data_IF_721961404576
#
_entry.id   IF_721961404576
#
_cell.length_a   1.000
_cell.length_b   1.000
_cell.length_c   1.000
_cell.angle_alpha   90.00
_cell.angle_beta   90.00
_cell.angle_gamma   90.00
#
_symmetry.space_group_name_H-M   'P 1'
#
loop_
_entity.id
_entity.type
_entity.pdbx_description
1 polymer ?
#
# COMPACT_ATOMS: atom_id res chain seq x y z
N UNK A 1 9.92 37.89 -34.94
CA UNK A 1 9.36 38.92 -35.15
C UNK A 1 8.84 39.46 -33.44
N UNK A 2 8.54 40.53 -33.29
CA UNK A 2 7.57 40.75 -32.09
C UNK A 2 6.55 41.53 -31.79
N UNK A 3 5.40 40.73 -31.19
CA UNK A 3 4.01 41.25 -31.17
C UNK A 3 4.05 40.96 -29.22
N UNK A 4 4.15 42.24 -28.54
CA UNK A 4 3.56 43.29 -27.81
C UNK A 4 2.05 42.56 -27.41
N UNK A 5 2.07 43.21 -26.15
CA UNK A 5 1.23 43.11 -24.86
C UNK A 5 -0.45 44.12 -25.46
N UNK A 6 -1.27 43.13 -24.43
CA UNK A 6 -2.38 44.19 -24.30
C UNK A 6 -2.94 44.04 -23.00
N UNK A 7 -3.31 45.12 -22.39
CA UNK A 7 -3.86 45.20 -20.87
C UNK A 7 -5.17 45.78 -20.89
N UNK A 8 -5.82 44.84 -20.00
CA UNK A 8 -7.32 45.46 -19.16
C UNK A 8 -7.93 44.54 -18.44
N UNK A 9 -8.62 44.20 -17.28
CA UNK A 9 -8.83 45.70 -16.49
C UNK A 9 -9.20 45.40 -14.87
N UNK A 10 -8.82 45.63 -13.80
CA UNK A 10 -9.35 45.19 -12.76
C UNK A 10 -10.67 45.20 -12.50
N UNK A 11 -11.74 44.34 -11.86
CA UNK A 11 -12.86 44.70 -10.64
C UNK A 11 -12.52 44.17 -9.66
N UNK A 12 -12.55 45.51 -8.62
CA UNK A 12 -12.56 45.05 -7.03
C UNK A 12 -13.69 45.23 -6.87
N UNK A 13 -14.14 44.42 -5.47
CA UNK A 13 -15.44 44.57 -4.43
C UNK A 13 -15.03 44.10 -3.35
N UNK A 14 -15.40 45.08 -2.02
CA UNK A 14 -14.54 44.36 -0.41
C UNK A 14 -15.63 45.03 0.30
N UNK A 15 -15.79 44.33 1.27
CA UNK A 15 -15.95 44.42 2.66
C UNK A 15 -17.72 44.73 2.53
N UNK A 16 -18.77 44.34 4.11
CA UNK A 16 -18.36 44.20 5.39
C UNK A 16 -19.03 42.50 5.63
N UNK A 17 -19.52 42.13 6.55
CA UNK A 17 -19.15 42.90 8.13
C UNK A 17 -19.35 41.40 9.39
N UNK A 18 -18.37 41.81 10.05
CA UNK A 18 -17.85 41.13 11.58
C UNK A 18 -19.55 41.19 12.50
N UNK A 19 -19.89 40.31 13.22
CA UNK A 19 -21.05 40.79 14.84
C UNK A 19 -20.26 39.37 15.44
N UNK A 20 -20.13 40.01 16.68
CA UNK A 20 -20.39 38.50 17.91
C UNK A 20 -20.74 38.94 19.57
N UNK A 21 -21.36 38.09 19.95
CA UNK A 21 -22.27 38.20 21.33
C UNK A 21 -22.88 37.02 20.89
N UNK A 22 -22.31 36.11 22.31
CA UNK A 22 -22.62 36.20 23.90
C UNK A 22 -23.50 36.58 24.09
N UNK A 23 -23.80 35.73 25.09
CA UNK A 23 -24.72 35.26 26.37
C UNK A 23 -25.08 34.59 26.95
N UNK A 24 -25.32 34.73 28.05
CA UNK A 24 -25.31 33.58 29.39
C UNK A 24 -27.13 33.08 29.90
N UNK A 25 -27.53 33.01 30.34
CA UNK A 25 -29.02 32.83 30.60
C UNK A 25 -29.36 33.94 32.29
N UNK A 26 -30.15 33.87 32.61
CA UNK A 26 -30.96 34.18 33.67
C UNK A 26 -32.13 33.32 34.31
N UNK A 27 -31.68 32.69 35.78
CA UNK A 27 -32.60 32.06 36.27
C UNK A 27 -33.66 32.27 37.07
N UNK A 28 -34.54 31.99 37.36
CA UNK A 28 -35.46 32.01 38.65
C UNK A 28 -37.12 31.32 38.21
N UNK A 29 -38.00 31.07 38.98
CA UNK A 29 -37.91 31.01 40.55
C UNK A 29 -38.42 29.30 41.08
N UNK A 30 -38.65 29.40 42.58
CA UNK A 30 -39.05 28.39 43.07
C UNK A 30 -40.11 27.98 44.00
N UNK A 31 -40.68 27.20 44.41
CA UNK A 31 -40.98 26.73 45.71
C UNK A 31 -41.86 25.44 46.07
N UNK A 32 -41.75 25.08 46.97
CA UNK A 32 -41.25 24.18 47.84
C UNK A 32 -41.64 22.41 48.32
N UNK A 33 -40.88 22.65 49.04
CA UNK A 33 -40.75 21.31 50.24
C UNK A 33 -40.97 19.78 49.62
N UNK A 34 -40.89 18.88 50.37
CA UNK A 34 -40.41 18.60 51.50
C UNK A 34 -39.23 17.78 51.50
N UNK A 35 -38.78 17.69 52.84
CA UNK A 35 -37.71 16.31 53.14
C UNK A 35 -37.59 15.89 54.53
N UNK A 36 -37.23 14.89 54.66
CA UNK A 36 -35.79 13.92 54.28
C UNK A 36 -35.59 12.13 54.19
N UNK A 37 -35.06 11.64 53.95
CA UNK A 37 -34.38 10.43 54.97
C UNK A 37 -32.71 10.17 53.59
N UNK A 38 -31.93 10.06 54.74
CA UNK A 38 -30.47 9.91 54.10
C UNK A 38 -29.37 8.66 53.78
N UNK A 39 -28.83 8.21 52.92
CA UNK A 39 -27.55 7.31 53.04
C UNK A 39 -26.44 8.07 52.43
N UNK A 40 -24.84 8.65 52.39
CA UNK A 40 -24.19 8.67 52.35
C UNK A 40 -22.88 8.11 51.45
N UNK A 41 -22.63 8.10 50.36
CA UNK A 41 -21.31 7.65 49.61
C UNK A 41 -20.76 9.14 49.43
N UNK A 42 -19.29 9.58 49.27
CA UNK A 42 -18.85 10.59 48.89
C UNK A 42 -18.48 10.23 47.18
N UNK A 43 -18.60 11.36 46.61
CA UNK A 43 -17.54 11.78 45.08
C UNK A 43 -16.74 12.21 45.45
N UNK A 44 -15.39 12.11 45.22
CA UNK A 44 -13.95 13.07 45.69
C UNK A 44 -13.22 12.85 44.58
N UNK A 45 -12.62 13.65 43.27
CA UNK A 45 -11.91 13.32 42.07
C UNK A 45 -10.65 12.35 42.60
N UNK A 46 -10.53 12.07 41.31
CA UNK A 46 -8.82 10.97 41.15
C UNK A 46 -8.67 12.11 40.04
N UNK A 47 -7.43 12.48 40.17
CA UNK A 47 -6.79 13.42 39.00
C UNK A 47 -6.53 12.73 37.49
N UNK A 48 -7.33 12.52 36.40
CA UNK A 48 -7.12 11.86 35.31
C UNK A 48 -6.28 11.61 34.73
N UNK A 49 -5.00 11.70 34.99
CA UNK A 49 -3.41 11.48 34.42
C UNK A 49 -3.64 9.92 33.68
N UNK A 50 -3.41 9.94 32.61
CA UNK A 50 -3.66 9.00 31.70
C UNK A 50 -2.30 7.57 31.80
N UNK A 51 -2.66 7.05 32.14
CA UNK A 51 -1.93 5.72 32.76
C UNK A 51 -1.67 5.06 31.24
N UNK A 52 -0.50 4.48 31.26
CA UNK A 52 -0.75 3.70 30.12
C UNK A 52 -1.26 2.14 30.51
N UNK A 53 -2.41 1.74 29.57
CA UNK A 53 -2.81 0.40 30.05
C UNK A 53 -2.18 -0.31 29.83
N UNK A 54 -2.60 -0.88 31.06
CA UNK A 54 -2.11 -2.26 31.54
C UNK A 54 -2.15 -3.55 29.97
N UNK A 55 -0.98 -4.32 29.61
CA UNK A 55 -1.22 -5.13 29.43
C UNK A 55 -2.45 -6.19 29.20
N UNK A 56 -3.11 -6.72 28.71
CA UNK A 56 -4.59 -7.91 28.82
C UNK A 56 -3.76 -8.79 29.36
N UNK A 57 -3.69 -9.69 30.18
CA UNK A 57 -3.07 -11.22 31.14
C UNK A 57 -4.22 -12.20 30.46
N UNK A 58 -5.46 -12.00 29.97
CA UNK A 58 -6.35 -13.24 29.43
C UNK A 58 -6.74 -12.71 28.10
N UNK A 59 -7.15 -14.11 27.42
CA UNK A 59 -8.38 -13.63 25.96
C UNK A 59 -9.47 -13.04 26.40
N UNK A 60 -9.67 -12.83 27.51
CA UNK A 60 -11.09 -12.02 27.65
C UNK A 60 -11.02 -10.57 27.87
N UNK A 61 -9.41 -10.02 28.12
CA UNK A 61 -9.10 -8.75 28.23
C UNK A 61 -9.02 -7.93 26.65
N UNK A 62 -7.70 -9.41 26.02
CA UNK A 62 -7.29 -9.14 24.68
C UNK A 62 -8.84 -8.66 23.81
N UNK A 63 -9.68 -9.45 24.10
CA UNK A 63 -11.18 -9.35 23.35
C UNK A 63 -12.11 -8.15 23.45
N UNK A 64 -11.53 -7.61 24.86
CA UNK A 64 -12.10 -6.38 25.68
C UNK A 64 -11.41 -5.08 25.06
N UNK A 65 -9.94 -5.67 24.66
CA UNK A 65 -9.47 -4.15 23.74
C UNK A 65 -9.79 -4.24 22.68
N UNK A 66 -10.08 -5.33 21.85
CA UNK A 66 -10.18 -5.41 20.13
C UNK A 66 -11.94 -4.91 20.11
N UNK A 67 -12.16 -4.98 21.18
CA UNK A 67 -13.93 -4.59 20.96
C UNK A 67 -14.18 -2.98 20.81
N UNK A 68 -13.02 -2.17 21.34
CA UNK A 68 -12.87 -0.59 21.45
C UNK A 68 -12.65 -0.18 19.84
N UNK A 69 -12.11 -1.72 18.67
CA UNK A 69 -11.94 -0.84 17.40
C UNK A 69 -12.36 -1.68 16.50
N UNK A 70 -13.09 -2.94 16.25
CA UNK A 70 -13.74 -3.47 15.64
C UNK A 70 -14.85 -4.49 16.53
N UNK A 71 -15.84 -4.97 15.53
CA UNK A 71 -16.54 -6.04 16.68
C UNK A 71 -15.97 -7.52 16.52
N UNK A 72 -16.40 -7.89 18.17
CA UNK A 72 -15.31 -9.48 17.82
C UNK A 72 -16.30 -10.14 19.42
N UNK A 73 -17.40 -10.20 18.71
CA UNK A 73 -18.15 -11.20 19.13
C UNK A 73 -18.15 -12.82 19.71
N UNK A 74 -18.83 -13.28 20.26
CA UNK A 74 -18.70 -15.10 20.06
C UNK A 74 -17.43 -15.38 20.45
N UNK A 75 -16.44 -15.00 21.35
CA UNK A 75 -15.01 -15.47 21.42
C UNK A 75 -15.57 -17.62 22.07
N UNK A 76 -14.86 -17.96 20.87
CA UNK A 76 -14.53 -19.12 21.13
C UNK A 76 -13.07 -19.89 21.04
N UNK A 77 -12.69 -20.61 22.52
CA UNK A 77 -11.36 -21.01 22.20
C UNK A 77 -11.43 -22.61 22.22
N UNK A 78 -12.19 -23.07 21.30
CA UNK A 78 -12.02 -24.45 20.73
C UNK A 78 -10.53 -24.59 20.25
N UNK A 79 -9.72 -25.59 20.57
CA UNK A 79 -8.50 -25.59 18.98
C UNK A 79 -8.86 -26.07 17.76
N UNK A 80 -9.90 -26.82 17.80
CA UNK A 80 -10.78 -27.05 16.74
C UNK A 80 -11.34 -26.42 16.15
N UNK A 81 -11.52 -25.17 16.05
CA UNK A 81 -13.03 -24.48 15.01
C UNK A 81 -12.20 -23.81 14.14
N UNK A 82 -13.42 -24.92 13.02
CA UNK A 82 -13.24 -24.85 12.06
C UNK A 82 -13.93 -23.59 11.21
N UNK A 83 -13.56 -22.42 11.63
CA UNK A 83 -13.44 -21.07 11.13
C UNK A 83 -12.44 -20.63 10.76
N UNK A 84 -10.87 -21.54 11.72
CA UNK A 84 -9.62 -21.20 11.23
C UNK A 84 -9.05 -22.33 10.94
N UNK A 85 -8.41 -22.58 9.87
CA UNK A 85 -7.24 -23.19 9.16
C UNK A 85 -6.02 -22.91 9.75
N UNK A 86 -5.81 -24.44 10.68
CA UNK A 86 -4.49 -24.64 11.15
C UNK A 86 -3.53 -25.37 11.43
N UNK A 87 -3.85 -25.64 9.68
CA UNK A 87 -3.22 -26.64 8.90
C UNK A 87 -2.04 -26.22 8.14
N UNK A 88 -0.71 -26.94 9.48
CA UNK A 88 0.71 -26.78 9.07
C UNK A 88 1.14 -25.33 10.16
N UNK A 89 0.41 -24.73 10.76
CA UNK A 89 0.55 -24.08 11.83
C UNK A 89 1.22 -24.65 13.07
N UNK A 90 2.43 -24.39 13.76
CA UNK A 90 2.99 -24.86 14.83
C UNK A 90 2.66 -23.85 15.49
N UNK A 91 2.14 -23.81 17.18
CA UNK A 91 1.92 -22.39 18.36
C UNK A 91 3.39 -22.46 18.61
N UNK A 92 4.05 -21.29 18.36
CA UNK A 92 5.32 -21.20 19.11
C UNK A 92 5.25 -19.70 19.86
N UNK A 93 5.31 -19.72 21.11
CA UNK A 93 4.67 -18.83 22.30
C UNK A 93 4.00 -18.50 22.46
N UNK A 94 2.76 -18.89 21.87
CA UNK A 94 1.36 -18.68 22.11
C UNK A 94 0.99 -19.81 23.90
N UNK A 95 0.14 -19.21 24.30
CA UNK A 95 -0.38 -19.72 25.36
C UNK A 95 -2.05 -20.32 25.77
N UNK A 96 -2.32 -18.83 24.91
CA UNK A 96 -3.81 -19.00 24.63
C UNK A 96 -4.52 -18.87 23.12
N UNK A 97 -5.40 -19.00 22.44
CA UNK A 97 -5.81 -18.64 21.49
C UNK A 97 -7.84 -18.63 22.00
N UNK A 98 -8.46 -17.60 21.04
CA UNK A 98 -9.90 -17.37 20.83
C UNK A 98 -10.05 -16.69 19.69
N UNK A 99 -11.42 -17.51 18.96
CA UNK A 99 -11.47 -17.35 17.33
C UNK A 99 -12.64 -15.76 17.89
N UNK A 100 -13.29 -14.84 17.91
CA UNK A 100 -14.31 -14.21 17.54
C UNK A 100 -14.81 -13.78 16.30
N UNK A 101 -16.32 -13.28 16.00
CA UNK A 101 -16.81 -12.70 14.24
C UNK A 101 -16.45 -10.92 14.69
N UNK A 102 -15.93 -10.57 13.23
CA UNK A 102 -16.74 -9.44 12.82
C UNK A 102 -17.89 -9.51 12.10
N UNK A 103 -19.06 -9.18 13.22
CA UNK A 103 -20.18 -9.31 12.59
C UNK A 103 -20.85 -8.66 11.48
N UNK A 104 -20.19 -7.19 11.24
CA UNK A 104 -20.48 -6.25 10.61
C UNK A 104 -19.52 -6.70 8.95
N UNK A 105 -17.94 -7.08 9.48
CA UNK A 105 -16.96 -7.59 7.96
C UNK A 105 -17.66 -8.87 7.64
N UNK A 106 -18.18 -9.81 8.49
CA UNK A 106 -18.73 -10.90 8.46
C UNK A 106 -17.60 -11.65 8.13
N UNK A 107 -16.21 -11.97 8.88
CA UNK A 107 -14.99 -12.61 9.11
C UNK A 107 -14.34 -12.80 10.46
N UNK A 108 -13.62 -13.54 10.28
CA UNK A 108 -13.16 -14.10 11.85
C UNK A 108 -11.89 -13.34 12.12
N UNK A 109 -11.82 -12.68 13.40
CA UNK A 109 -10.73 -12.19 14.56
C UNK A 109 -9.84 -13.48 15.35
N UNK A 110 -8.79 -13.89 14.83
CA UNK A 110 -8.16 -14.60 15.59
C UNK A 110 -7.45 -13.96 16.80
N UNK A 111 -7.34 -13.79 18.48
CA UNK A 111 -6.74 -13.59 19.32
C UNK A 111 -5.59 -14.75 20.01
N UNK A 112 -4.95 -14.71 19.90
CA UNK A 112 -3.54 -15.20 20.51
C UNK A 112 -2.79 -14.35 21.83
N UNK A 113 -2.73 -15.07 23.01
CA UNK A 113 -1.83 -14.52 23.97
C UNK A 113 -0.41 -15.21 23.68
N UNK A 114 0.80 -14.40 24.22
CA UNK A 114 2.01 -14.88 23.76
C UNK A 114 3.07 -14.18 24.38
N UNK A 115 3.12 -15.39 25.15
CA UNK A 115 4.31 -15.70 26.30
C UNK A 115 6.03 -15.00 25.78
N UNK A 116 6.15 -15.64 24.61
CA UNK A 116 7.44 -15.16 24.14
C UNK A 116 7.53 -14.44 22.87
N UNK A 117 6.86 -13.19 22.75
CA UNK A 117 6.77 -12.34 21.59
C UNK A 117 8.00 -12.35 20.69
N UNK A 118 9.10 -12.53 21.28
CA UNK A 118 10.56 -12.58 20.12
C UNK A 118 10.30 -14.08 19.12
N UNK A 119 10.24 -15.20 20.23
CA UNK A 119 9.99 -16.53 19.43
C UNK A 119 8.90 -16.38 18.32
N UNK A 120 7.85 -15.93 18.92
CA UNK A 120 6.64 -15.90 17.50
C UNK A 120 6.53 -15.46 16.69
N UNK A 121 7.49 -13.55 16.75
CA UNK A 121 7.93 -13.00 16.04
C UNK A 121 9.18 -13.79 14.57
N UNK A 122 10.19 -14.63 14.97
CA UNK A 122 10.70 -15.86 14.18
C UNK A 122 9.61 -16.64 13.59
N UNK A 123 8.91 -17.15 14.59
CA UNK A 123 8.18 -18.45 13.73
C UNK A 123 7.51 -17.27 12.12
N UNK A 124 6.75 -16.49 12.72
CA UNK A 124 6.61 -15.71 11.20
C UNK A 124 6.98 -15.28 10.18
N UNK A 125 8.32 -14.83 11.07
CA UNK A 125 9.42 -14.76 9.76
C UNK A 125 9.95 -15.87 9.08
N UNK A 126 10.24 -17.01 9.85
CA UNK A 126 10.81 -18.29 9.38
C UNK A 126 9.67 -18.49 8.14
N UNK A 127 8.40 -18.96 8.83
CA UNK A 127 7.28 -19.10 7.99
C UNK A 127 6.86 -18.51 6.36
N UNK A 128 6.95 -17.21 6.45
CA UNK A 128 7.70 -16.50 5.44
C UNK A 128 8.61 -16.21 4.93
N UNK A 129 9.51 -16.86 5.20
CA UNK A 129 11.26 -17.42 4.24
C UNK A 129 10.38 -18.16 3.81
N UNK A 130 10.22 -19.45 4.43
CA UNK A 130 9.66 -21.01 3.60
C UNK A 130 8.64 -21.04 2.21
N UNK A 131 7.69 -19.93 2.74
CA UNK A 131 6.80 -19.26 1.83
C UNK A 131 7.39 -18.72 0.43
N UNK A 132 8.21 -17.54 0.76
CA UNK A 132 9.14 -17.15 -0.61
C UNK A 132 9.81 -18.18 -1.22
N UNK A 133 10.70 -19.21 -0.89
CA UNK A 133 11.48 -20.13 -1.45
C UNK A 133 10.83 -21.16 -1.95
N UNK A 134 9.37 -21.17 -1.25
CA UNK A 134 7.92 -21.70 -2.14
C UNK A 134 7.44 -21.23 -3.61
N UNK A 135 8.39 -20.23 -3.59
CA UNK A 135 7.61 -18.90 -4.72
C UNK A 135 7.10 -18.16 -4.38
N UNK A 136 5.97 -18.19 -3.12
CA UNK A 136 4.82 -17.05 -3.21
C UNK A 136 5.60 -15.99 -2.74
N UNK A 137 5.92 -15.07 -3.86
CA UNK A 137 6.50 -13.75 -3.28
C UNK A 137 5.40 -12.85 -2.55
N UNK A 138 4.11 -12.98 -2.16
CA UNK A 138 3.64 -12.13 -1.85
C UNK A 138 2.91 -12.69 -0.37
N UNK A 139 4.24 -13.63 0.28
CA UNK A 139 4.17 -14.19 1.86
C UNK A 139 4.44 -13.05 2.81
N UNK A 140 3.67 -13.07 3.73
CA UNK A 140 3.76 -12.03 4.80
C UNK A 140 3.20 -10.48 4.80
N UNK A 141 2.42 -10.49 3.24
CA UNK A 141 2.18 -8.94 2.74
C UNK A 141 0.51 -8.94 3.52
N UNK A 142 -0.30 -9.96 3.05
CA UNK A 142 -1.79 -10.40 3.45
C UNK A 142 -2.14 -10.49 3.49
N UNK A 143 -1.83 -11.12 5.14
CA UNK A 143 -2.16 -11.35 6.64
C UNK A 143 -1.43 -10.98 7.81
N UNK A 144 -2.28 -10.07 7.75
CA UNK A 144 -1.65 -9.26 8.70
C UNK A 144 -2.19 -9.13 10.95
N UNK A 145 -0.69 -9.79 11.18
CA UNK A 145 -0.77 -10.08 12.56
C UNK A 145 -0.08 -9.26 13.12
N UNK A 146 -1.36 -8.54 14.28
CA UNK A 146 -0.92 -7.64 14.84
C UNK A 146 -0.35 -7.58 15.75
N UNK A 147 0.74 -7.16 16.65
CA UNK A 147 1.00 -7.26 17.49
C UNK A 147 1.18 -5.98 18.31
N UNK A 148 0.22 -6.97 20.38
CA UNK A 148 0.09 -6.07 20.99
C UNK A 148 1.24 -6.25 22.42
N UNK A 149 1.06 -5.52 23.47
CA UNK A 149 1.76 -6.22 24.54
C UNK A 149 1.44 -7.57 25.24
N UNK A 150 1.92 -8.35 25.07
CA UNK A 150 1.74 -9.53 25.45
C UNK A 150 0.36 -10.56 24.65
N UNK A 151 -0.20 -9.90 23.80
CA UNK A 151 -0.81 -10.99 22.76
C UNK A 151 -0.63 -9.97 21.58
N UNK A 152 -1.44 -10.99 20.18
CA UNK A 152 -1.40 -11.03 18.78
C UNK A 152 -3.21 -11.33 18.56
N UNK A 153 -3.33 -10.35 17.47
CA UNK A 153 -4.39 -10.09 16.54
C UNK A 153 -4.16 -10.43 15.27
N UNK A 154 -4.92 -11.47 14.36
CA UNK A 154 -4.79 -11.24 13.06
C UNK A 154 -6.64 -11.58 12.62
N UNK A 155 -6.86 -10.64 12.05
CA UNK A 155 -8.00 -10.64 11.34
C UNK A 155 -8.15 -10.61 10.05
N UNK A 156 -9.05 -11.76 9.38
CA UNK A 156 -9.32 -11.93 8.25
C UNK A 156 -10.38 -11.41 7.01
N UNK A 157 -10.43 -9.69 7.82
CA UNK A 157 -10.66 -8.84 6.82
C UNK A 157 -10.30 -7.11 6.33
N UNK A 158 -9.74 -6.42 5.52
CA UNK A 158 -9.30 -5.39 5.69
C UNK A 158 -9.90 -4.21 6.52
N UNK A 159 -11.60 -4.21 6.58
CA UNK A 159 -12.05 -3.29 7.48
C UNK A 159 -11.51 -3.62 8.77
N UNK A 160 -11.49 -4.46 9.25
CA UNK A 160 -11.20 -4.95 10.78
C UNK A 160 -10.13 -4.46 11.05
N UNK A 161 -9.02 -4.98 10.20
CA UNK A 161 -7.32 -4.79 10.29
C UNK A 161 -7.76 -2.72 10.16
N UNK A 162 -8.05 -2.21 9.03
CA UNK A 162 -8.19 -1.02 9.30
C UNK A 162 -8.40 -0.45 10.28
N UNK A 163 -9.19 -1.10 11.29
CA UNK A 163 -10.09 -0.45 12.47
C UNK A 163 -9.08 -0.35 13.51
N UNK A 164 -8.10 -1.69 13.49
CA UNK A 164 -7.14 -2.28 14.74
C UNK A 164 -5.84 -1.51 14.29
N UNK A 165 -5.41 -0.70 13.14
CA UNK A 165 -4.28 0.09 12.72
C UNK A 165 -4.66 1.48 13.16
N UNK A 166 -5.74 1.40 13.81
CA UNK A 166 -5.40 3.06 14.74
C UNK A 166 -5.08 2.84 15.98
N UNK A 167 -5.01 1.71 16.69
CA UNK A 167 -4.69 1.65 17.90
C UNK A 167 -3.08 1.44 17.77
N UNK A 168 -2.88 1.29 19.52
CA UNK A 168 -1.45 1.08 19.66
C UNK A 168 -0.54 -0.38 19.18
N UNK A 169 -1.75 -0.97 18.80
CA UNK A 169 -1.13 -2.71 17.46
C UNK A 169 -0.34 -2.58 16.30
N UNK A 170 0.56 -2.98 15.82
CA UNK A 170 1.58 -3.19 14.88
C UNK A 170 1.14 -4.37 14.17
N UNK A 171 1.33 -4.34 12.96
CA UNK A 171 1.47 -5.44 11.55
C UNK A 171 2.75 -5.59 11.63
N UNK A 172 3.25 -6.96 12.31
CA UNK A 172 4.39 -7.50 11.87
C UNK A 172 4.22 -7.93 9.97
N UNK A 173 5.38 -6.88 9.78
CA UNK A 173 5.79 -7.54 8.33
C UNK A 173 7.77 -7.95 8.47
N UNK A 174 8.02 -9.33 7.55
CA UNK A 174 9.13 -9.76 7.87
C UNK A 174 9.33 -10.35 6.20
N UNK A 175 8.51 -9.74 5.04
CA UNK A 175 8.68 -10.05 3.45
C UNK A 175 9.92 -9.39 3.07
N UNK A 176 11.39 -9.21 2.63
CA UNK A 176 12.42 -8.58 2.56
C UNK A 176 12.14 -7.65 1.44
N UNK A 177 11.41 -7.82 0.46
CA UNK A 177 10.89 -7.16 -0.57
C UNK A 177 10.12 -6.16 -0.48
N UNK A 178 9.31 -6.28 0.37
CA UNK A 178 8.49 -4.94 0.73
C UNK A 178 9.41 -3.93 1.85
N UNK A 179 8.63 -2.96 1.69
CA UNK A 179 8.76 -1.60 2.23
C UNK A 179 7.73 -0.20 2.70
N UNK A 180 7.30 -0.75 4.19
CA UNK A 180 6.58 0.11 4.54
C UNK A 180 6.23 2.13 3.94
N UNK A 181 5.67 1.95 3.64
CA UNK A 181 5.15 3.48 2.93
C UNK A 181 5.51 4.50 3.46
N UNK A 182 6.05 5.80 2.87
CA UNK A 182 6.24 7.12 3.57
C UNK A 182 4.82 7.27 4.30
N UNK A 183 5.10 8.20 5.91
CA UNK A 183 3.77 8.83 6.43
C UNK A 183 2.82 7.71 7.62
N UNK A 184 3.65 6.52 7.51
CA UNK A 184 2.85 5.36 8.35
C UNK A 184 4.14 5.12 9.92
N UNK A 185 3.97 5.11 10.47
CA UNK A 185 4.77 4.67 11.82
C UNK A 185 5.61 3.39 11.52
N UNK A 186 6.67 3.17 11.93
CA UNK A 186 7.84 1.90 11.76
C UNK A 186 8.46 2.23 13.47
N UNK A 187 8.33 0.65 13.69
CA UNK A 187 9.02 0.30 15.50
C UNK A 187 9.80 -0.76 15.11
N UNK A 188 10.80 -1.26 15.42
CA UNK A 188 11.20 -2.31 15.79
C UNK A 188 11.32 -3.23 16.07
N UNK A 189 11.18 -4.61 15.22
CA UNK A 189 10.45 -6.06 15.31
C UNK A 189 11.73 -6.06 16.86
N UNK A 190 11.30 -7.26 17.39
CA UNK A 190 12.21 -8.00 17.92
C UNK A 190 13.31 -9.39 17.60
N UNK A 191 12.79 -9.06 16.43
CA UNK A 191 13.78 -9.90 15.46
C UNK A 191 14.33 -9.29 14.27
N UNK A 192 15.60 -9.83 13.78
CA UNK A 192 15.99 -8.70 12.89
C UNK A 192 15.77 -9.07 11.06
N UNK A 193 15.64 -8.30 10.30
CA UNK A 193 14.81 -8.30 8.92
C UNK A 193 13.38 -8.08 9.24
N UNK A 194 12.77 -8.31 10.40
CA UNK A 194 11.13 -7.40 10.41
C UNK A 194 10.87 -5.85 10.60
N UNK A 195 9.86 -5.71 10.16
CA UNK A 195 9.36 -4.32 11.04
C UNK A 195 8.03 -3.91 11.39
N UNK A 196 7.58 -3.48 12.79
CA UNK A 196 6.32 -3.17 13.10
C UNK A 196 6.06 -2.14 12.80
N UNK A 197 4.68 -1.58 12.26
CA UNK A 197 3.49 -0.94 11.75
C UNK A 197 2.77 -0.94 11.75
N UNK A 198 1.45 0.38 11.27
CA UNK A 198 0.35 0.92 11.27
C UNK A 198 0.10 0.83 9.60
N UNK A 199 0.58 0.71 8.97
CA UNK A 199 0.36 0.05 7.40
C UNK A 199 -0.36 -1.52 7.31
N UNK A 200 -1.38 -1.02 7.16
CA UNK A 200 -2.15 -2.46 6.53
C UNK A 200 -2.33 -2.61 4.89
N UNK A 201 -1.23 -3.72 4.55
CA UNK A 201 -1.72 -3.98 3.15
C UNK A 201 -2.88 -5.09 2.78
N UNK A 202 -3.38 -4.94 1.55
CA UNK A 202 -4.55 -6.07 1.43
C UNK A 202 -4.50 -6.41 -0.29
N UNK A 203 -4.88 -7.99 -0.20
CA UNK A 203 -5.52 -8.19 -1.49
C UNK A 203 -6.32 -7.57 -2.16
N UNK A 204 -7.56 -6.61 -1.84
CA UNK A 204 -8.77 -6.34 -1.80
C UNK A 204 -8.15 -4.70 -2.59
N UNK A 205 -7.22 -4.02 -2.60
CA UNK A 205 -6.60 -2.85 -2.91
C UNK A 205 -7.76 -2.22 -1.89
N UNK A 206 -8.16 -1.98 -0.64
CA UNK A 206 -8.81 -1.35 0.22
C UNK A 206 -7.61 -1.01 1.72
N UNK A 207 -6.33 -1.61 1.37
CA UNK A 207 -5.38 -1.34 2.37
C UNK A 207 -5.14 0.12 2.90
N UNK A 208 -4.21 0.57 3.56
CA UNK A 208 -3.76 1.97 4.36
C UNK A 208 -3.65 2.56 3.18
N UNK A 209 -3.77 4.03 3.21
CA UNK A 209 -4.05 5.20 2.05
C UNK A 209 -2.27 5.83 1.90
N UNK A 210 -1.78 4.90 0.98
CA UNK A 210 -0.68 5.37 0.45
C UNK A 210 -0.76 6.56 -0.38
N UNK A 211 0.59 7.54 -0.37
CA UNK A 211 0.03 9.07 -1.07
C UNK A 211 0.58 8.37 -2.65
N UNK A 212 -0.64 9.43 -3.35
CA UNK A 212 -0.54 8.80 -5.00
C UNK A 212 -1.23 7.37 -4.94
N UNK A 213 -1.99 7.24 -6.55
CA UNK A 213 -2.44 5.82 -6.66
C UNK A 213 -1.37 4.74 -6.03
N UNK A 214 -2.18 3.60 -6.13
CA UNK A 214 -1.57 2.56 -4.86
C UNK A 214 -1.05 1.77 -6.52
N UNK A 215 0.27 0.90 -6.41
CA UNK A 215 0.81 0.43 -7.74
C UNK A 215 -0.11 -0.33 -8.53
N UNK A 216 -0.38 0.06 -9.66
CA UNK A 216 -1.04 -0.59 -10.80
C UNK A 216 -0.85 -2.24 -10.97
N UNK A 217 -1.80 -2.65 -11.08
CA UNK A 217 -1.93 -4.60 -11.22
C UNK A 217 -2.97 -5.11 -12.18
N UNK A 218 -2.57 -6.37 -12.05
CA UNK A 218 -3.60 -7.01 -13.33
C UNK A 218 -3.13 -8.59 -13.21
N UNK A 219 -4.12 -9.58 -13.36
CA UNK A 219 -3.99 -10.67 -13.34
C UNK A 219 -3.74 -11.80 -14.80
N UNK A 220 -4.73 -10.50 -15.76
CA UNK A 220 -4.43 -11.33 -16.89
C UNK A 220 -3.76 -10.01 -17.96
N UNK A 221 -3.69 -9.93 -19.15
CA UNK A 221 -3.01 -9.58 -20.28
C UNK A 221 -4.44 -7.95 -20.25
N UNK A 222 -5.56 -8.98 -20.69
CA UNK A 222 -6.57 -8.01 -20.88
C UNK A 222 -7.06 -7.33 -19.44
N UNK A 223 -6.93 -8.19 -18.72
CA UNK A 223 -6.82 -6.68 -17.36
C UNK A 223 -6.03 -5.54 -17.50
N UNK A 224 -4.91 -6.18 -17.94
CA UNK A 224 -3.76 -4.82 -18.01
C UNK A 224 -4.44 -4.00 -18.90
N UNK A 225 -5.06 -4.70 -20.23
CA UNK A 225 -5.41 -3.51 -21.44
C UNK A 225 -6.42 -2.98 -21.14
N UNK A 226 -7.65 -3.90 -19.91
CA UNK A 226 -9.35 -2.79 -18.86
C UNK A 226 -8.34 -1.63 -17.93
N UNK A 227 -7.08 -1.69 -17.74
CA UNK A 227 -6.44 -1.25 -16.95
C UNK A 227 -6.37 0.41 -17.57
N UNK A 228 -5.42 0.10 -18.61
CA UNK A 228 -4.89 1.27 -19.47
C UNK A 228 -5.45 2.04 -20.42
N UNK A 229 -6.32 1.35 -21.26
CA UNK A 229 -6.98 1.36 -22.37
C UNK A 229 -8.64 1.64 -22.35
N UNK A 230 -9.59 2.87 -22.59
CA UNK A 230 -8.76 3.56 -23.49
C UNK A 230 -8.28 4.98 -22.86
N UNK A 231 -8.13 4.78 -21.13
CA UNK A 231 -7.29 5.89 -20.31
C UNK A 231 -6.32 6.81 -20.24
N UNK A 232 -5.14 6.08 -21.32
CA UNK A 232 -4.31 6.27 -21.51
C UNK A 232 -3.20 5.66 -22.84
N UNK A 233 -3.49 4.40 -22.71
CA UNK A 233 -3.19 4.12 -23.98
C UNK A 233 -4.08 3.29 -24.73
N UNK A 234 -4.05 4.21 -26.13
CA UNK A 234 -5.08 2.96 -27.29
C UNK A 234 -4.42 1.73 -27.67
N UNK A 235 -5.45 0.87 -27.24
CA UNK A 235 -5.01 -0.63 -27.03
C UNK A 235 -6.44 -0.98 -28.13
N UNK A 236 -6.73 0.15 -29.22
CA UNK A 236 -8.09 -0.56 -30.16
C UNK A 236 -7.46 -2.03 -30.66
N UNK A 237 -5.84 -1.42 -31.54
CA UNK A 237 -5.11 -2.21 -32.41
C UNK A 237 -4.05 -2.98 -31.04
N UNK A 238 -4.23 -4.50 -30.50
CA UNK A 238 -3.82 -4.97 -29.72
C UNK A 238 -3.07 -6.32 -30.38
N UNK A 239 -1.75 -6.64 -30.11
CA UNK A 239 -1.53 -8.56 -30.58
C UNK A 239 -0.38 -8.85 -29.14
N UNK A 240 -0.71 -9.82 -28.58
CA UNK A 240 -0.05 -10.54 -28.05
C UNK A 240 0.71 -11.08 -28.37
N UNK A 241 2.14 -11.03 -28.21
CA UNK A 241 3.31 -11.34 -28.99
C UNK A 241 4.46 -11.20 -27.71
N UNK A 242 5.51 -12.41 -27.98
CA UNK A 242 6.79 -12.41 -26.98
C UNK A 242 8.17 -12.02 -28.04
N UNK A 243 7.53 -11.84 -29.55
CA UNK A 243 8.34 -10.80 -30.91
C UNK A 243 8.78 -9.82 -30.27
N UNK A 244 10.05 -9.29 -30.53
CA UNK A 244 10.88 -7.93 -30.70
C UNK A 244 10.22 -6.84 -31.38
N UNK A 245 8.91 -6.53 -31.55
CA UNK A 245 8.49 -5.74 -32.20
C UNK A 245 9.03 -4.12 -32.48
N UNK A 246 9.92 -3.81 -33.45
CA UNK A 246 10.62 -2.86 -33.45
C UNK A 246 9.80 -1.71 -34.20
N UNK A 247 9.29 -0.42 -33.24
CA UNK A 247 8.86 0.68 -34.00
C UNK A 247 10.14 1.66 -34.76
N UNK A 248 9.09 2.57 -36.21
CA UNK A 248 10.42 3.49 -36.62
C UNK A 248 10.42 4.38 -35.44
N UNK A 249 9.50 4.84 -34.15
CA UNK A 249 9.70 5.57 -33.37
C UNK A 249 10.79 5.33 -32.35
N UNK A 250 10.72 3.95 -31.64
CA UNK A 250 10.67 3.83 -30.03
C UNK A 250 11.87 1.96 -30.70
N UNK A 251 12.44 2.10 -29.61
CA UNK A 251 12.67 1.00 -29.18
C UNK A 251 12.62 0.91 -27.85
N UNK A 252 11.81 -0.83 -27.16
CA UNK A 252 11.70 -1.36 -26.31
C UNK A 252 13.04 -1.66 -25.29
N UNK A 253 13.04 -1.53 -24.09
CA UNK A 253 13.70 -1.26 -22.98
C UNK A 253 14.06 -3.49 -23.35
N UNK A 254 12.99 -3.77 -22.92
CA UNK A 254 12.43 -5.37 -22.57
C UNK A 254 12.80 -6.20 -24.13
N UNK A 255 13.10 -7.38 -23.50
CA UNK A 255 13.24 -8.63 -24.63
C UNK A 255 14.08 -8.34 -26.22
N UNK A 256 15.51 -8.24 -26.24
CA UNK A 256 16.12 -8.36 -26.87
C UNK A 256 16.77 -9.79 -26.86
N UNK A 257 16.86 -10.29 -25.78
CA UNK A 257 17.32 -11.88 -25.41
C UNK A 257 15.78 -12.52 -25.06
N UNK A 258 14.42 -12.09 -25.52
CA UNK A 258 13.49 -13.11 -25.03
C UNK A 258 12.67 -11.95 -24.09
N UNK A 259 11.46 -11.82 -23.51
CA UNK A 259 10.73 -11.67 -22.62
C UNK A 259 10.85 -11.94 -21.33
N UNK A 260 10.96 -13.58 -20.96
CA UNK A 260 11.32 -14.10 -19.90
C UNK A 260 12.25 -14.23 -19.36
N UNK A 261 13.54 -13.80 -19.52
CA UNK A 261 14.92 -13.16 -19.20
C UNK A 261 14.84 -12.10 -18.47
N UNK A 262 13.60 -11.67 -18.45
CA UNK A 262 13.54 -10.00 -18.44
C UNK A 262 12.57 -10.34 -16.79
N UNK A 263 12.20 -11.69 -16.76
CA UNK A 263 10.83 -11.62 -15.46
C UNK A 263 9.71 -11.03 -16.02
N UNK A 264 9.48 -11.26 -17.69
CA UNK A 264 8.00 -11.02 -18.12
C UNK A 264 7.36 -12.45 -18.36
N UNK A 265 6.31 -12.57 -17.97
CA UNK A 265 5.15 -13.72 -18.07
C UNK A 265 4.83 -13.94 -19.76
N UNK A 266 4.21 -12.99 -20.26
CA UNK A 266 3.56 -12.48 -21.28
C UNK A 266 3.42 -11.07 -21.76
N UNK A 267 3.71 -10.85 -23.02
CA UNK A 267 3.42 -9.21 -23.54
C UNK A 267 2.55 -9.18 -24.57
N UNK A 268 2.38 -8.29 -24.40
CA UNK A 268 1.20 -7.51 -25.63
C UNK A 268 1.67 -6.32 -25.80
N UNK A 269 1.31 -6.10 -27.31
CA UNK A 269 1.41 -4.53 -28.09
C UNK A 269 0.65 -3.79 -28.57
N UNK A 270 0.28 -2.68 -28.03
CA UNK A 270 -0.55 -1.64 -28.57
C UNK A 270 -0.37 -0.80 -29.68
N UNK A 271 -0.88 -0.17 -30.30
CA UNK A 271 -0.32 0.96 -31.15
C UNK A 271 -0.66 0.12 -33.20
N UNK A 272 0.02 1.02 -33.79
CA UNK A 272 -0.08 0.45 -35.36
C UNK A 272 0.86 -0.41 -35.39
N UNK A 273 0.63 -1.37 -35.61
CA UNK A 273 1.36 -2.78 -35.42
C UNK A 273 2.39 -3.05 -36.79
N UNK A 274 2.14 -2.36 -37.70
CA UNK A 274 2.61 -2.09 -39.21
C UNK A 274 1.66 -3.14 -40.06
N UNK A 275 2.56 -3.08 -41.71
CA UNK A 275 1.90 -3.82 -42.91
C UNK A 275 2.39 -3.35 -43.67
N UNK A 276 1.96 -2.74 -45.09
CA UNK A 276 2.49 -1.51 -45.78
C UNK A 276 3.09 -0.75 -45.48
N UNK A 277 3.12 0.17 -44.10
CA UNK A 277 4.17 0.94 -43.82
C UNK A 277 4.59 0.61 -42.05
N UNK A 278 5.90 1.01 -41.75
CA UNK A 278 6.08 0.39 -40.67
C UNK A 278 5.46 0.94 -38.90
N UNK A 279 5.60 -0.21 -38.06
CA UNK A 279 5.14 0.29 -37.22
C UNK A 279 5.01 1.45 -36.25
N UNK A 280 4.45 1.85 -35.41
CA UNK A 280 4.57 3.33 -35.09
C UNK A 280 3.52 3.32 -33.74
N UNK A 281 3.48 4.82 -32.89
CA UNK A 281 3.29 4.97 -32.04
C UNK A 281 2.32 3.68 -31.13
N UNK A 282 3.64 2.60 -31.16
CA UNK A 282 4.16 1.44 -30.37
C UNK A 282 4.01 1.78 -28.89
N UNK A 283 3.08 0.94 -27.63
CA UNK A 283 3.63 1.04 -26.14
C UNK A 283 2.87 -0.92 -25.76
N UNK A 284 4.24 -1.00 -25.08
CA UNK A 284 4.30 -2.58 -24.85
C UNK A 284 3.68 -2.75 -23.67
N UNK A 285 2.75 -3.70 -22.85
CA UNK A 285 2.14 -4.08 -22.08
C UNK A 285 2.57 -5.54 -21.54
N UNK A 286 3.48 -5.65 -20.13
CA UNK A 286 4.05 -6.46 -19.90
C UNK A 286 3.62 -6.99 -18.48
N UNK A 287 2.80 -8.41 -18.33
CA UNK A 287 2.76 -9.00 -17.25
C UNK A 287 4.13 -9.53 -16.51
N UNK A 288 4.55 -9.57 -15.57
CA UNK A 288 5.64 -9.78 -14.36
C UNK A 288 5.10 -10.35 -13.62
N UNK A 289 6.15 -11.01 -13.58
CA UNK A 289 6.75 -12.97 -12.86
C UNK A 289 7.66 -12.32 -11.88
N UNK A 290 8.94 -12.18 -12.38
CA UNK A 290 9.78 -11.65 -11.39
C UNK A 290 9.76 -9.85 -12.05
N UNK A 291 9.64 -9.16 -11.30
CA UNK A 291 9.75 -7.66 -10.55
C UNK A 291 11.28 -7.11 -10.73
N UNK A 292 12.20 -7.97 -9.54
CA UNK A 292 13.21 -7.85 -9.32
C UNK A 292 14.27 -7.96 -10.61
N UNK A 293 14.07 -9.34 -11.27
CA UNK A 293 14.92 -9.37 -12.05
C UNK A 293 14.57 -8.24 -13.17
N UNK A 294 13.09 -8.14 -13.48
CA UNK A 294 12.85 -6.53 -14.62
C UNK A 294 13.77 -5.36 -14.39
N UNK A 295 13.23 -5.29 -13.13
CA UNK A 295 14.28 -3.77 -12.51
C UNK A 295 15.92 -3.95 -12.86
N UNK A 296 16.80 -4.78 -12.17
CA UNK A 296 17.88 -5.41 -12.29
C UNK A 296 18.24 -5.07 -13.71
N UNK A 297 17.24 -5.56 -14.93
CA UNK A 297 18.26 -5.47 -16.44
C UNK A 297 17.90 -4.19 -16.88
N UNK A 298 16.63 -3.54 -16.39
CA UNK A 298 16.32 -1.88 -16.66
C UNK A 298 17.22 -1.06 -15.84
N UNK A 299 17.56 -1.43 -14.75
CA UNK A 299 18.78 -0.83 -13.97
C UNK A 299 20.17 -1.16 -15.05
N UNK A 300 20.93 -2.27 -14.99
CA UNK A 300 21.97 -2.12 -16.14
C UNK A 300 21.89 -1.78 -17.40
N UNK A 301 20.67 -1.36 -18.00
CA UNK A 301 20.11 -1.18 -19.20
C UNK A 301 20.38 0.92 -19.37
N UNK A 302 20.00 1.70 -17.95
CA UNK A 302 19.77 2.79 -17.77
C UNK A 302 21.39 2.98 -17.22
N UNK A 303 21.88 2.28 -16.61
CA UNK A 303 23.26 2.38 -16.32
C UNK A 303 25.19 2.61 -17.46
N UNK A 304 24.30 1.31 -18.15
CA UNK A 304 24.99 1.83 -19.75
C UNK A 304 24.77 2.62 -20.16
N UNK A 305 23.90 3.49 -20.07
CA UNK A 305 23.80 4.51 -21.11
C UNK A 305 24.28 6.57 -19.88
N UNK A 306 24.95 6.21 -18.78
CA UNK A 306 25.46 7.59 -18.11
C UNK A 306 26.38 7.83 -18.92
N UNK A 307 26.03 9.19 -18.62
CA UNK A 307 27.61 9.39 -19.73
C UNK A 307 27.65 9.74 -21.15
N UNK A 308 26.42 8.45 -21.39
CA UNK A 308 26.46 8.93 -23.18
C UNK A 308 25.34 9.84 -23.11
N UNK A 309 24.43 10.64 -24.69
CA UNK A 309 23.06 11.45 -24.68
C UNK A 309 22.75 9.92 -24.82
N UNK A 310 21.70 9.90 -23.90
CA UNK A 310 20.24 9.15 -23.93
C UNK A 310 19.72 8.72 -24.94
N UNK A 311 19.65 7.67 -25.53
CA UNK A 311 19.04 7.41 -26.76
C UNK A 311 17.38 8.09 -26.78
N UNK A 312 16.88 8.82 -27.40
CA UNK A 312 16.06 9.69 -27.16
C UNK A 312 14.76 8.51 -27.40
N UNK A 313 14.96 7.56 -28.51
CA UNK A 313 14.31 6.66 -29.02
C UNK A 313 14.29 5.38 -28.20
N UNK A 314 14.53 5.61 -26.85
CA UNK A 314 14.39 4.03 -25.81
C UNK A 314 12.85 4.42 -25.03
N UNK A 315 12.21 3.76 -25.05
CA UNK A 315 11.06 3.48 -24.72
C UNK A 315 11.39 4.08 -22.98
N UNK A 316 10.68 4.80 -22.17
CA UNK A 316 10.71 4.40 -20.81
C UNK A 316 9.71 3.56 -20.17
N UNK A 317 10.18 2.79 -19.07
CA UNK A 317 9.71 1.93 -18.42
C UNK A 317 8.88 2.14 -17.29
N UNK A 318 7.60 1.89 -17.27
CA UNK A 318 6.46 2.43 -16.34
C UNK A 318 6.22 1.11 -15.43
N UNK A 319 6.55 1.06 -13.98
CA UNK A 319 6.01 -0.20 -13.26
C UNK A 319 5.38 0.15 -12.66
N UNK A 320 3.89 -1.64 -12.54
CA UNK A 320 3.19 -1.67 -11.34
C UNK A 320 3.73 -2.37 -10.07
N UNK A 321 3.16 -3.35 -9.50
CA UNK A 321 2.94 -3.99 -8.73
C UNK A 321 3.38 -5.40 -9.64
N UNK A 322 3.45 -5.62 -10.41
CA UNK A 322 3.28 -7.14 -11.16
C UNK A 322 2.83 -6.98 -13.01
N UNK A 323 3.35 -5.74 -13.20
CA UNK A 323 2.87 -4.99 -14.42
C UNK A 323 3.71 -4.00 -14.70
N UNK A 324 3.85 -4.34 -15.93
CA UNK A 324 4.69 -2.72 -16.79
C UNK A 324 4.10 -2.39 -17.93
N UNK A 325 4.59 -0.95 -18.29
CA UNK A 325 3.94 -0.70 -19.64
C UNK A 325 5.43 0.10 -20.24
N UNK A 326 5.49 -0.02 -21.48
CA UNK A 326 6.68 0.96 -21.91
C UNK A 326 5.93 1.50 -22.87
N UNK A 327 6.31 2.99 -22.72
CA UNK A 327 6.19 4.43 -23.52
C UNK A 327 7.01 5.59 -23.45
N UNK A 328 6.97 5.82 -24.77
CA UNK A 328 8.17 7.34 -25.03
C UNK A 328 6.72 8.38 -24.92
N UNK A 329 6.05 8.21 -25.30
CA UNK A 329 4.93 9.65 -25.23
C UNK A 329 4.31 9.94 -24.10
N UNK A 330 4.83 11.43 -24.05
CA UNK A 330 4.78 11.62 -22.13
C UNK A 330 3.52 11.59 -22.43
N UNK A 331 2.13 11.89 -23.05
CA UNK A 331 0.57 12.12 -23.01
C UNK A 331 0.11 10.92 -22.06
N UNK A 332 0.70 9.40 -22.63
CA UNK A 332 0.27 8.20 -22.14
C UNK A 332 1.19 8.30 -21.04
N UNK A 333 2.24 8.36 -21.03
CA UNK A 333 3.59 7.96 -19.65
C UNK A 333 2.47 9.22 -18.06
N UNK A 334 1.97 10.08 -18.45
CA UNK A 334 1.18 11.11 -17.95
C UNK A 334 -0.36 10.54 -17.64
N UNK A 335 -1.09 9.86 -18.26
CA UNK A 335 -1.68 8.89 -17.97
C UNK A 335 -1.68 7.77 -16.87
N UNK A 336 -0.70 6.98 -17.25
CA UNK A 336 -0.02 5.47 -16.48
C UNK A 336 0.19 5.96 -15.21
N UNK A 337 0.71 7.46 -14.68
CA UNK A 337 0.87 7.84 -13.54
C UNK A 337 -0.10 7.91 -12.74
N UNK A 338 -1.48 8.46 -13.07
CA UNK A 338 -2.60 8.33 -12.80
C UNK A 338 -3.57 7.12 -12.40
N UNK A 339 -3.24 6.29 -13.40
CA UNK A 339 -3.25 5.02 -13.10
C UNK A 339 -2.61 3.80 -12.15
N UNK A 340 -1.63 4.60 -11.53
CA UNK A 340 -0.61 3.85 -10.63
C UNK A 340 0.19 3.44 -11.06
N UNK A 341 1.25 3.15 -12.44
CA UNK A 341 2.56 3.18 -12.81
C UNK A 341 3.18 3.86 -12.26
N UNK A 342 4.35 3.74 -12.54
CA UNK A 342 5.53 4.53 -11.73
C UNK A 342 7.25 4.43 -12.87
N UNK A 343 7.34 5.38 -13.52
CA UNK A 343 9.00 4.99 -13.58
C UNK A 343 9.67 4.90 -12.80
N UNK A 344 10.34 3.71 -13.48
CA UNK A 344 11.64 2.87 -12.85
C UNK A 344 12.97 3.89 -13.29
N UNK A 345 13.22 4.70 -12.00
CA UNK A 345 14.88 5.80 -12.05
C UNK A 345 16.02 5.10 -11.65
N UNK A 346 17.38 4.74 -11.95
CA UNK A 346 18.04 4.36 -11.56
C UNK A 346 19.20 4.96 -11.74
N UNK A 347 19.33 6.61 -12.33
CA UNK A 347 20.19 7.49 -12.61
C UNK A 347 20.97 7.76 -11.02
N UNK A 348 22.41 7.55 -10.66
CA UNK A 348 22.98 7.75 -9.36
C UNK A 348 23.15 9.42 -9.35
N UNK A 349 22.68 9.77 -7.76
CA UNK A 349 22.18 10.94 -7.42
C UNK A 349 20.74 11.37 -7.66
N UNK A 350 20.02 11.16 -8.62
CA UNK A 350 18.73 11.24 -8.73
C UNK A 350 18.15 11.37 -7.80
N UNK A 351 17.10 12.90 -7.39
CA UNK A 351 16.41 13.47 -6.65
C UNK A 351 15.51 14.24 -7.60
N UNK A 352 13.83 14.01 -6.93
CA UNK A 352 12.86 14.74 -7.57
C UNK A 352 12.19 15.93 -6.47
N UNK A 353 11.75 16.62 -6.93
CA UNK A 353 10.71 17.63 -6.42
C UNK A 353 10.02 16.92 -4.82
N UNK A 354 10.20 17.72 -4.11
CA UNK A 354 8.87 17.26 -2.77
C UNK A 354 7.50 16.84 -2.79
N UNK A 355 7.23 17.58 -4.32
CA UNK A 355 5.75 16.88 -4.50
C UNK A 355 5.85 15.78 -5.68
N UNK A 356 6.57 15.36 -6.01
CA UNK A 356 6.46 14.17 -6.53
C UNK A 356 6.37 13.27 -5.93
N UNK A 357 5.68 11.71 -6.65
CA UNK A 357 5.21 10.67 -5.87
C UNK A 357 6.76 9.87 -6.05
N UNK A 358 7.42 9.41 -4.88
CA UNK A 358 8.56 8.14 -4.82
C UNK A 358 8.28 7.38 -4.20
N UNK A 359 9.08 6.15 -4.42
CA UNK A 359 8.58 4.30 -3.88
C UNK A 359 9.77 3.83 -3.81
N UNK A 360 9.83 3.14 -2.85
CA UNK A 360 11.34 2.34 -3.39
C UNK A 360 11.15 1.73 -4.29
N UNK A 361 11.77 1.10 -5.30
CA UNK A 361 12.72 -0.25 -6.03
C UNK A 361 12.25 -1.31 -5.79
N UNK A 362 12.62 -2.98 -6.12
CA UNK A 362 12.84 -3.84 -5.40
C UNK A 362 14.53 -3.95 -5.72
N UNK A 363 14.97 -3.17 -6.17
CA UNK A 363 16.56 -3.16 -6.50
C UNK A 363 17.28 -1.76 -6.27
N UNK A 364 18.14 -2.01 -5.51
CA UNK A 364 18.61 -1.20 -4.51
C UNK A 364 19.09 -0.28 -5.30
N UNK A 365 19.45 1.25 -4.64
CA UNK A 365 19.74 2.68 -6.07
C UNK A 365 19.44 3.00 -6.95
N UNK A 366 17.55 2.53 -6.69
CA UNK A 366 16.76 3.07 -8.18
C UNK A 366 15.61 3.26 -7.09
N UNK A 367 14.68 4.25 -8.04
CA UNK A 367 13.44 4.40 -7.01
C UNK A 367 12.42 4.43 -8.50
N UNK A 368 11.13 4.46 -7.89
CA UNK A 368 10.03 4.40 -8.80
C UNK A 368 9.50 5.97 -8.48
N UNK A 369 9.25 6.56 -9.79
CA UNK A 369 8.51 8.14 -9.39
C UNK A 369 7.47 8.55 -10.66
N UNK A 370 6.64 9.44 -10.50
CA UNK A 370 6.04 10.51 -11.17
C UNK A 370 6.73 11.54 -12.00
N UNK A 371 7.90 11.03 -11.68
CA UNK A 371 8.88 13.02 -12.02
C UNK A 371 9.73 12.66 -13.12
N UNK A 372 10.30 13.38 -14.18
CA UNK A 372 10.77 12.81 -15.28
C UNK A 372 11.70 14.42 -15.32
N UNK A 373 12.95 14.22 -15.48
CA UNK A 373 13.99 15.25 -15.75
C UNK A 373 14.00 15.54 -17.02
N UNK A 374 14.12 16.72 -17.03
CA UNK A 374 13.57 17.88 -18.58
C UNK A 374 14.56 17.96 -19.73
N UNK A 375 13.97 17.07 -20.53
CA UNK A 375 14.97 16.96 -21.95
C UNK A 375 16.41 16.31 -21.70
N UNK A 376 16.83 14.95 -21.04
CA UNK A 376 17.92 14.33 -21.47
C UNK A 376 17.21 12.88 -22.70
#
# INVERSE_FOLDING_TARGET
MRLQRIFAATATLAALTTLATACEDPAKAAKPAASPSATAAASAAATATAAAAAAPATLAEAQAYVRKYTPCENLITDPKDSRVNLTGYTPVGITERGVCLDDKAQGEIVISMVSDAKAHQQAEKDHVTTRLDEGYWDAGLYEPVFYGKGFTVSPRKTEAALALAKSDLRVLVCNPDFTVPEGYKKEKALVDGCVLTDFVNSRDGKGSPVKGPALASAGSIEELRKLVSPKAVDCTEMVVTDEHVQSIDYLPVVGRDGISAWGVKQRAVCGKLGGATRAHNLNWLDLVSDMKTLQTRSKASQLAEVGQRRNLTQSKLLVGMNVAVESNNPAVRQGLYKLGFLRLECEPAFSAPAKSQIRKAQVDGCVLTDFELPGV
#
